data_IF_357289277356
#
_entry.id   IF_357289277356
#
_cell.length_a   1.000
_cell.length_b   1.000
_cell.length_c   1.000
_cell.angle_alpha   90.00
_cell.angle_beta   90.00
_cell.angle_gamma   90.00
#
_symmetry.space_group_name_H-M   'P 1'
#
loop_
_entity.id
_entity.type
_entity.pdbx_description
1 polymer ?
#
# COMPACT_ATOMS: atom_id res chain seq x y z
N UNK A 1 -18.70 -25.70 1.40
CA UNK A 1 -17.41 -25.14 1.74
C UNK A 1 -16.85 -24.53 -0.33
N UNK A 2 -17.33 -23.06 -0.39
CA UNK A 2 -17.27 -22.73 -1.64
C UNK A 2 -16.22 -22.25 -1.72
N UNK A 3 -14.61 -22.58 -2.38
CA UNK A 3 -13.35 -22.18 -2.60
C UNK A 3 -13.19 -21.65 -4.04
N UNK A 4 -13.25 -20.74 -4.06
CA UNK A 4 -12.74 -19.92 -5.55
C UNK A 4 -11.56 -19.96 -6.08
N UNK A 5 -10.80 -20.48 -6.94
CA UNK A 5 -9.51 -19.37 -7.39
C UNK A 5 -9.36 -18.42 -8.78
N UNK A 6 -9.06 -17.67 -8.18
CA UNK A 6 -8.85 -16.36 -9.25
C UNK A 6 -7.70 -15.36 -9.37
N UNK A 7 -7.55 -15.06 -10.22
CA UNK A 7 -6.58 -14.10 -10.54
C UNK A 7 -6.70 -12.74 -9.87
N UNK A 8 -6.04 -12.02 -8.94
CA UNK A 8 -6.53 -10.58 -8.19
C UNK A 8 -5.43 -10.08 -8.00
N UNK A 9 -5.16 -8.39 -8.11
CA UNK A 9 -4.35 -7.72 -7.63
C UNK A 9 -4.60 -7.28 -6.10
N UNK A 10 -3.69 -7.58 -5.31
CA UNK A 10 -3.43 -7.82 -3.81
C UNK A 10 -2.83 -6.30 -3.80
N UNK A 11 -3.46 -5.57 -2.66
CA UNK A 11 -2.67 -4.34 -2.16
C UNK A 11 -2.71 -4.78 -0.61
N UNK A 12 -1.19 -4.45 0.03
CA UNK A 12 -0.92 -4.54 1.35
C UNK A 12 -0.66 -3.16 1.78
N UNK A 13 -1.40 -3.14 3.27
CA UNK A 13 -0.62 -1.56 3.79
C UNK A 13 -0.79 -1.63 5.45
N UNK A 14 0.11 -1.04 5.56
CA UNK A 14 0.56 -0.60 7.39
C UNK A 14 0.87 0.64 7.72
N UNK A 15 0.25 0.82 9.10
CA UNK A 15 0.91 2.20 9.67
C UNK A 15 2.36 2.10 10.10
N UNK A 16 3.52 2.75 9.40
CA UNK A 16 4.72 2.76 10.32
C UNK A 16 4.99 3.56 11.50
N UNK A 17 5.73 2.29 12.25
CA UNK A 17 6.24 2.26 13.97
C UNK A 17 4.64 2.27 14.33
N UNK A 18 3.68 1.59 14.04
CA UNK A 18 2.60 1.58 15.13
C UNK A 18 2.74 1.35 16.72
N UNK A 19 3.15 -0.03 16.68
CA UNK A 19 3.23 -0.15 18.19
C UNK A 19 4.29 0.58 19.11
N UNK A 20 4.91 1.49 18.45
CA UNK A 20 5.41 2.90 19.20
C UNK A 20 4.87 3.99 19.14
N UNK A 21 3.58 4.06 18.30
CA UNK A 21 2.83 4.66 18.68
C UNK A 21 1.98 4.96 19.78
N UNK A 22 1.52 3.26 20.00
CA UNK A 22 0.38 2.80 20.33
C UNK A 22 1.38 2.81 22.28
N UNK A 23 2.27 2.65 21.98
CA UNK A 23 3.29 3.01 23.52
C UNK A 23 3.14 4.20 23.85
N UNK A 24 3.40 5.31 23.01
CA UNK A 24 3.66 6.38 23.50
C UNK A 24 2.44 7.27 24.06
N UNK A 25 1.12 7.00 23.11
CA UNK A 25 -0.30 7.28 23.22
C UNK A 25 -1.23 6.93 22.94
N UNK A 26 -1.77 5.70 23.57
CA UNK A 26 -2.90 4.59 22.78
C UNK A 26 -4.00 5.43 22.38
N UNK A 27 -4.66 6.45 23.00
CA UNK A 27 -5.76 7.05 22.90
C UNK A 27 -5.54 7.63 21.70
N UNK A 28 -4.72 8.35 21.39
CA UNK A 28 -4.06 9.47 20.23
C UNK A 28 -3.77 8.69 19.25
N UNK A 29 -3.10 7.58 19.09
CA UNK A 29 -2.77 6.88 17.82
C UNK A 29 -4.06 6.26 17.28
N UNK A 30 -5.25 6.05 18.20
CA UNK A 30 -6.28 5.01 17.77
C UNK A 30 -7.15 6.56 17.42
N UNK A 31 -7.39 7.24 17.63
CA UNK A 31 -8.19 8.92 16.98
C UNK A 31 -7.79 8.74 15.67
N UNK A 32 -6.49 9.22 15.24
CA UNK A 32 -5.70 9.54 14.41
C UNK A 32 -5.39 8.35 13.22
N UNK A 33 -5.26 6.95 13.46
CA UNK A 33 -5.34 5.45 12.82
C UNK A 33 -7.01 5.52 12.65
N UNK A 34 -7.98 5.64 12.94
CA UNK A 34 -9.15 5.95 12.62
C UNK A 34 -9.62 7.35 11.22
N UNK A 35 -9.02 8.27 11.56
CA UNK A 35 -8.96 9.31 10.86
C UNK A 35 -8.53 8.46 9.61
N UNK A 36 -7.36 8.07 9.60
CA UNK A 36 -6.25 7.41 8.17
C UNK A 36 -7.20 6.59 7.22
N UNK A 37 -7.71 5.46 8.49
CA UNK A 37 -8.36 4.47 8.14
C UNK A 37 -9.93 5.07 7.22
N UNK A 38 -10.82 5.75 7.62
CA UNK A 38 -11.64 6.06 6.56
C UNK A 38 -11.26 6.45 5.47
N UNK A 39 -10.21 7.64 5.19
CA UNK A 39 -9.30 7.63 3.85
C UNK A 39 -9.26 6.72 3.29
N UNK A 40 -8.38 5.29 3.82
CA UNK A 40 -7.99 4.44 3.05
C UNK A 40 -8.98 3.83 2.56
N UNK A 41 -9.72 3.10 3.51
CA UNK A 41 -11.32 3.01 3.21
C UNK A 41 -12.36 3.08 1.94
N UNK A 42 -12.83 4.51 1.70
CA UNK A 42 -13.41 5.29 1.40
C UNK A 42 -12.87 5.29 -0.15
N UNK A 43 -11.20 5.46 -0.55
CA UNK A 43 -10.86 5.38 -1.84
C UNK A 43 -10.58 4.22 -1.86
N UNK A 44 -10.22 2.90 -1.52
CA UNK A 44 -9.99 1.25 -1.84
C UNK A 44 -11.79 1.36 -2.41
N UNK A 45 -12.93 1.87 -1.84
CA UNK A 45 -13.88 1.63 -2.51
C UNK A 45 -13.99 2.45 -3.37
N UNK A 46 -13.70 4.03 -3.62
CA UNK A 46 -13.67 3.88 -4.66
C UNK A 46 -13.53 3.65 -6.07
N UNK A 47 -11.98 3.11 -6.06
CA UNK A 47 -11.50 2.66 -6.72
C UNK A 47 -12.04 0.72 -7.75
N UNK A 48 -12.94 0.32 -6.52
CA UNK A 48 -13.87 -0.61 -7.24
C UNK A 48 -13.03 -2.03 -6.05
N UNK A 49 -12.32 -1.33 -5.04
CA UNK A 49 -11.52 -2.67 -4.04
C UNK A 49 -12.26 -3.56 -3.15
N UNK A 50 -12.25 -4.71 -2.68
CA UNK A 50 -12.61 -4.86 -1.92
C UNK A 50 -11.89 -5.53 -0.81
N UNK A 51 -11.87 -4.81 0.79
CA UNK A 51 -11.36 -5.46 1.65
C UNK A 51 -11.84 -6.22 2.32
N UNK A 52 -10.45 -7.51 2.75
CA UNK A 52 -10.55 -8.87 2.97
C UNK A 52 -9.75 -9.20 4.85
N UNK A 53 -8.86 -8.68 5.08
CA UNK A 53 -8.30 -8.61 6.04
C UNK A 53 -8.09 -7.02 6.55
N UNK A 54 -8.35 -6.62 8.09
CA UNK A 54 -7.81 -5.59 8.87
C UNK A 54 -7.49 -6.50 9.97
N UNK A 55 -6.33 -6.23 10.56
CA UNK A 55 -5.45 -6.64 11.76
C UNK A 55 -4.61 -5.12 12.02
N UNK A 56 -5.19 -4.86 13.62
CA UNK A 56 -4.99 -3.69 14.42
C UNK A 56 -4.76 -2.29 12.69
N UNK A 57 -3.07 -2.07 12.55
CA UNK A 57 -3.22 -1.29 11.58
C UNK A 57 -2.90 -1.37 10.09
N UNK A 58 -2.70 -2.89 9.91
CA UNK A 58 -2.24 -3.39 8.70
C UNK A 58 -4.08 -3.43 7.52
N UNK A 59 -4.17 -3.57 6.72
CA UNK A 59 -5.26 -4.13 5.83
C UNK A 59 -4.88 -4.20 4.70
N UNK A 60 -4.97 -5.28 4.19
CA UNK A 60 -5.24 -6.64 3.04
C UNK A 60 -6.20 -6.07 2.18
N UNK A 61 -6.33 -6.11 0.98
CA UNK A 61 -7.60 -5.94 -0.34
C UNK A 61 -7.41 -6.31 -1.82
N UNK A 62 -8.24 -6.33 -2.23
CA UNK A 62 -7.97 -6.98 -3.64
C UNK A 62 -8.79 -6.07 -4.61
N UNK A 63 -8.11 -5.79 -5.63
CA UNK A 63 -8.50 -5.17 -6.67
C UNK A 63 -8.75 -5.99 -8.17
N UNK A 64 -9.96 -5.60 -9.18
CA UNK A 64 -10.16 -6.54 -10.28
C UNK A 64 -8.88 -5.76 -10.69
N UNK A 65 -8.37 -4.96 -10.95
CA UNK A 65 -7.57 -4.16 -12.07
C UNK A 65 -6.58 -3.73 -11.40
N UNK A 66 -5.44 -4.18 -11.88
CA UNK A 66 -3.91 -3.55 -11.14
C UNK A 66 -4.11 -1.78 -11.58
N UNK A 67 -4.42 -1.29 -12.96
CA UNK A 67 -4.22 0.01 -12.61
C UNK A 67 -5.32 0.71 -11.56
N UNK A 68 -6.73 0.09 -11.44
CA UNK A 68 -6.71 1.28 -9.93
C UNK A 68 -6.67 0.97 -9.08
N UNK A 69 -5.73 -0.69 -8.52
CA UNK A 69 -5.32 -0.34 -7.40
C UNK A 69 -4.46 0.32 -7.15
N UNK A 70 -3.46 0.81 -8.42
CA UNK A 70 -2.19 1.82 -8.06
C UNK A 70 -2.87 3.21 -7.87
N UNK A 71 -3.92 3.81 -8.59
CA UNK A 71 -4.20 4.44 -8.64
C UNK A 71 -4.75 5.24 -7.32
N UNK A 72 -5.92 4.12 -6.53
CA UNK A 72 -5.90 3.70 -5.13
C UNK A 72 -5.11 4.45 -4.11
N UNK A 73 -3.90 3.90 -4.33
CA UNK A 73 -2.78 3.87 -3.38
C UNK A 73 -2.32 5.18 -3.33
N UNK A 74 -2.19 5.64 -4.74
CA UNK A 74 -1.54 6.85 -4.95
C UNK A 74 -2.35 7.82 -4.69
N UNK A 75 -4.05 7.72 -4.83
CA UNK A 75 -4.61 8.97 -3.82
C UNK A 75 -5.12 8.67 -2.55
N UNK A 76 -5.02 7.86 -2.00
CA UNK A 76 -4.56 7.78 -0.72
C UNK A 76 -3.55 7.99 -0.04
N UNK A 77 -2.52 7.73 -0.30
CA UNK A 77 -1.28 8.14 0.12
C UNK A 77 -0.80 10.10 -0.09
N UNK A 78 -1.53 10.13 -1.41
CA UNK A 78 -1.63 11.89 -1.37
C UNK A 78 -2.66 12.52 -0.51
N UNK A 79 -3.55 12.21 -0.06
CA UNK A 79 -4.83 12.12 0.58
C UNK A 79 -4.52 12.39 2.20
N UNK A 80 -3.26 11.35 2.40
CA UNK A 80 -2.80 11.01 4.02
C UNK A 80 -1.46 12.12 4.10
N UNK A 81 -0.88 12.08 3.12
CA UNK A 81 0.17 13.36 2.91
C UNK A 81 -0.49 15.04 2.98
N UNK A 82 -1.57 15.21 2.65
CA UNK A 82 -2.19 16.65 2.53
C UNK A 82 -2.81 16.34 3.73
N UNK A 83 -3.50 15.69 4.68
CA UNK A 83 -4.16 15.28 6.09
C UNK A 83 -2.99 16.00 7.03
N UNK A 84 -2.11 15.03 6.72
CA UNK A 84 -0.35 15.20 7.83
C UNK A 84 -0.20 16.96 7.96
N UNK A 85 -0.36 17.56 6.42
CA UNK A 85 0.64 18.54 6.36
C UNK A 85 -0.70 19.82 7.08
N UNK A 86 -1.69 19.44 7.26
CA UNK A 86 -2.57 20.20 7.51
C UNK A 86 -3.17 20.53 8.80
N UNK A 87 -2.72 19.84 9.12
CA UNK A 87 -2.68 19.86 10.90
C UNK A 87 -1.59 19.38 11.77
N UNK A 88 -1.10 20.41 12.09
CA UNK A 88 0.01 20.39 13.18
C UNK A 88 -0.32 19.98 14.58
N UNK A 89 -1.59 19.55 14.72
CA UNK A 89 -2.28 18.98 16.44
C UNK A 89 -2.26 17.61 16.39
N UNK A 90 -2.58 17.06 15.21
CA UNK A 90 -2.50 15.65 15.00
C UNK A 90 -1.70 14.82 14.88
N UNK A 91 -1.87 13.99 15.39
CA UNK A 91 -0.53 12.61 15.29
C UNK A 91 -0.71 12.44 13.71
N UNK A 92 1.06 12.84 13.18
CA UNK A 92 1.03 12.55 11.54
C UNK A 92 1.57 10.44 11.53
N UNK A 93 0.54 9.97 10.51
CA UNK A 93 0.84 8.69 11.03
C UNK A 93 1.48 8.88 9.33
N UNK A 94 2.50 7.97 8.83
CA UNK A 94 2.81 7.46 7.60
C UNK A 94 2.60 5.70 7.27
N UNK A 95 2.39 5.74 6.07
CA UNK A 95 1.93 4.42 5.22
C UNK A 95 2.31 4.00 4.56
N UNK A 96 2.77 2.74 4.62
CA UNK A 96 3.23 1.83 3.41
C UNK A 96 2.45 1.38 2.68
N UNK A 97 3.12 0.78 1.36
CA UNK A 97 1.99 -0.05 0.59
C UNK A 97 2.64 -0.85 -0.46
N UNK A 98 2.35 -1.98 -0.25
CA UNK A 98 2.89 -3.25 -1.49
C UNK A 98 1.73 -3.44 -2.53
N UNK A 99 2.08 -3.94 -3.47
CA UNK A 99 0.94 -4.42 -4.34
C UNK A 99 1.71 -5.59 -5.48
N UNK A 100 0.93 -6.32 -5.77
CA UNK A 100 1.50 -7.69 -6.59
C UNK A 100 0.03 -8.20 -7.23
N UNK A 101 0.44 -8.81 -8.09
CA UNK A 101 -0.94 -9.58 -8.97
C UNK A 101 -0.41 -11.13 -9.02
N UNK A 102 -1.71 -12.03 -8.31
CA UNK A 102 -1.18 -13.25 -8.77
C UNK A 102 -2.60 -14.09 -8.62
N UNK A 103 -2.67 -15.27 -8.57
CA UNK A 103 -3.43 -16.12 -8.37
C UNK A 103 -3.48 -16.62 -6.82
N UNK A 104 -4.91 -16.63 -6.40
CA UNK A 104 -5.50 -16.49 -5.16
C UNK A 104 -6.20 -17.53 -4.87
N UNK A 105 -6.94 -18.05 -3.36
CA UNK A 105 -7.70 -18.83 -3.17
C UNK A 105 -8.81 -17.91 -2.24
N UNK A 106 -9.80 -17.52 -2.17
CA UNK A 106 -10.63 -16.85 -2.08
C UNK A 106 -11.99 -18.10 -1.63
N UNK A 107 -11.96 -17.83 0.03
CA UNK A 107 -12.94 -18.44 1.22
C UNK A 107 -13.43 -18.10 2.12
N UNK A 108 -14.55 -18.34 2.51
CA UNK A 108 -15.31 -17.47 3.76
C UNK A 108 -14.96 -16.50 3.70
N UNK A 109 -14.92 -15.75 2.52
CA UNK A 109 -14.80 -14.03 2.43
C UNK A 109 -13.17 -13.71 3.25
N UNK A 110 -12.50 -14.87 2.81
CA UNK A 110 -10.70 -14.51 3.23
C UNK A 110 -9.97 -14.94 1.46
N UNK A 111 -8.75 -14.01 1.86
CA UNK A 111 -7.98 -14.58 0.30
C UNK A 111 -6.72 -15.11 1.50
N UNK A 112 -6.18 -15.84 0.42
CA UNK A 112 -4.84 -17.14 0.72
C UNK A 112 -4.14 -17.33 -0.88
N UNK A 113 -2.88 -17.29 -0.28
CA UNK A 113 -2.03 -17.67 -1.60
C UNK A 113 -0.62 -17.06 -1.48
N UNK A 114 0.40 -17.51 -2.14
CA UNK A 114 1.73 -16.79 -1.94
C UNK A 114 1.58 -15.30 -2.39
N UNK A 115 0.67 -14.86 -3.69
CA UNK A 115 0.20 -13.55 -3.34
C UNK A 115 0.23 -12.30 -2.52
N UNK A 116 -0.38 -12.61 -1.59
CA UNK A 116 -0.98 -12.14 -0.39
C UNK A 116 0.60 -12.23 0.53
N UNK A 117 1.07 -13.25 0.83
CA UNK A 117 2.76 -13.05 1.26
C UNK A 117 3.47 -12.25 0.57
N UNK A 118 3.95 -12.26 -0.84
CA UNK A 118 4.42 -11.53 -1.74
C UNK A 118 4.06 -9.97 -1.52
N UNK A 119 2.59 -9.69 -1.77
CA UNK A 119 2.30 -8.27 -1.04
C UNK A 119 2.48 -7.53 0.16
N UNK A 120 2.68 -8.51 1.00
CA UNK A 120 2.70 -7.79 2.13
C UNK A 120 4.15 -8.01 2.51
N UNK A 121 5.38 -8.54 1.61
CA UNK A 121 6.40 -8.47 2.23
C UNK A 121 7.30 -7.32 1.17
N UNK A 122 6.40 -6.79 -0.08
CA UNK A 122 7.00 -5.50 -0.48
C UNK A 122 6.25 -5.05 0.33
N UNK A 123 5.40 -4.43 0.66
CA UNK A 123 4.84 -3.85 1.73
C UNK A 123 5.61 -3.06 2.91
N UNK A 124 6.22 -4.10 3.88
CA UNK A 124 7.07 -4.45 4.88
C UNK A 124 8.56 -3.19 4.24
N UNK A 125 9.10 -3.66 3.08
CA UNK A 125 10.09 -3.44 2.55
C UNK A 125 9.72 -1.75 1.64
N UNK A 126 9.01 -1.26 1.79
CA UNK A 126 8.75 -0.02 1.48
C UNK A 126 8.77 1.08 1.86
N UNK A 127 9.54 2.51 1.91
CA UNK A 127 9.61 3.44 2.27
C UNK A 127 8.05 4.18 3.15
N UNK A 128 8.51 4.95 4.10
CA UNK A 128 7.10 5.86 4.68
C UNK A 128 6.29 6.46 3.32
N UNK A 129 5.10 6.25 3.42
CA UNK A 129 4.10 7.28 2.65
C UNK A 129 4.51 6.61 1.28
N UNK A 130 5.33 5.43 0.49
CA UNK A 130 6.03 4.99 -0.61
C UNK A 130 4.77 3.89 -0.83
N UNK A 131 5.30 3.57 -2.15
CA UNK A 131 4.37 2.31 -2.76
C UNK A 131 5.47 1.57 -3.63
N UNK A 132 6.06 0.33 -3.48
CA UNK A 132 6.63 -0.71 -3.81
C UNK A 132 5.13 -1.68 -5.02
N UNK A 133 5.78 -2.15 -6.03
CA UNK A 133 5.06 -2.71 -6.94
C UNK A 133 6.14 -3.90 -7.25
N UNK A 134 5.35 -5.03 -7.26
CA UNK A 134 6.15 -6.25 -8.26
C UNK A 134 6.15 -6.11 -10.09
N UNK A 135 7.12 -6.73 -10.72
CA UNK A 135 7.39 -6.35 -12.11
C UNK A 135 5.90 -6.97 -12.76
N UNK A 136 5.29 -8.00 -12.24
CA UNK A 136 3.95 -7.81 -13.18
C UNK A 136 3.12 -7.06 -13.00
N UNK A 137 2.75 -6.08 -11.76
CA UNK A 137 1.82 -5.15 -11.66
C UNK A 137 2.75 -4.12 -12.27
N UNK A 138 3.69 -3.43 -12.46
CA UNK A 138 4.45 -2.41 -13.23
C UNK A 138 4.36 -3.03 -14.66
N UNK A 139 4.60 -4.11 -15.57
CA UNK A 139 3.87 -4.04 -16.72
C UNK A 139 2.49 -4.34 -17.09
N UNK A 140 1.81 -4.20 -16.39
CA UNK A 140 0.21 -3.93 -16.34
C UNK A 140 -0.31 -2.71 -16.53
N UNK A 141 0.80 -1.62 -16.09
CA UNK A 141 0.42 -0.33 -15.29
C UNK A 141 0.74 0.63 -15.97
N UNK A 142 2.22 0.19 -16.58
CA UNK A 142 2.87 1.18 -17.10
C UNK A 142 2.40 1.77 -18.71
N UNK A 143 2.56 2.86 -18.68
CA UNK A 143 1.70 3.86 -19.65
C UNK A 143 0.06 3.76 -19.54
N UNK A 144 -0.32 3.60 -18.59
CA UNK A 144 -1.63 3.80 -18.37
C UNK A 144 -2.16 4.40 -17.17
N UNK A 145 -1.16 4.89 -16.14
CA UNK A 145 -1.07 6.02 -15.34
C UNK A 145 -0.59 7.29 -16.08
N UNK A 146 -0.86 8.13 -14.98
CA UNK A 146 0.12 9.60 -15.29
C UNK A 146 0.96 9.36 -14.51
N UNK A 147 1.62 8.28 -13.69
CA UNK A 147 2.75 8.36 -12.75
C UNK A 147 4.02 7.48 -13.10
N UNK A 148 5.23 7.96 -13.25
CA UNK A 148 6.83 7.02 -13.71
C UNK A 148 6.70 5.70 -12.54
N UNK A 149 6.73 5.30 -12.66
CA UNK A 149 7.40 3.63 -12.13
C UNK A 149 8.85 3.18 -12.90
N UNK A 150 9.51 3.10 -11.30
CA UNK A 150 11.25 3.32 -11.59
C UNK A 150 11.48 1.82 -10.77
N UNK A 151 12.54 1.71 -11.13
CA UNK A 151 13.28 -0.24 -10.86
C UNK A 151 13.66 0.33 -9.83
N UNK A 152 13.30 -0.11 -8.28
CA UNK A 152 14.07 0.06 -6.81
C UNK A 152 15.02 -1.05 -6.24
N UNK A 153 15.12 -2.25 -7.09
CA UNK A 153 16.07 -3.22 -6.69
C UNK A 153 15.78 -4.86 -7.76
N UNK A 154 16.76 -5.38 -6.82
CA UNK A 154 15.89 -6.83 -7.17
C UNK A 154 16.32 -7.07 -5.61
N UNK A 155 15.35 -8.10 -5.06
CA UNK A 155 15.49 -8.17 -3.40
C UNK A 155 15.02 -9.86 -3.30
N UNK A 156 15.47 -10.25 -2.61
CA UNK A 156 15.25 -11.67 -2.11
C UNK A 156 14.10 -11.49 -0.41
N UNK A 157 12.67 -11.33 -1.12
CA UNK A 157 11.91 -11.42 0.06
C UNK A 157 11.73 -12.84 0.61
N UNK A 158 11.55 -12.93 2.33
CA UNK A 158 11.51 -13.41 3.61
C UNK A 158 10.69 -14.64 3.48
N UNK A 159 10.99 -15.54 2.97
CA UNK A 159 10.09 -16.67 3.15
C UNK A 159 9.06 -16.93 1.88
N UNK A 160 10.17 -16.35 0.44
CA UNK A 160 9.89 -16.58 -0.97
C UNK A 160 11.07 -16.96 -1.68
N UNK A 161 11.30 -18.12 -2.22
CA UNK A 161 12.18 -18.98 -2.93
C UNK A 161 13.12 -18.35 -4.10
N UNK A 162 12.04 -16.89 -4.72
CA UNK A 162 12.66 -16.67 -5.46
C UNK A 162 13.25 -15.10 -5.52
N UNK A 163 13.91 -14.59 -6.04
CA UNK A 163 14.15 -13.02 -5.93
C UNK A 163 13.30 -12.38 -6.73
N UNK A 164 12.79 -11.39 -6.23
CA UNK A 164 11.92 -9.86 -6.93
C UNK A 164 12.29 -9.18 -7.33
N UNK A 165 12.37 -8.70 -8.44
CA UNK A 165 12.54 -7.07 -9.14
C UNK A 165 11.35 -6.09 -8.71
N UNK A 166 11.58 -5.15 -8.03
CA UNK A 166 10.72 -4.28 -7.52
C UNK A 166 10.63 -3.03 -7.53
N UNK A 167 9.76 -2.09 -7.94
CA UNK A 167 9.48 -1.22 -8.77
C UNK A 167 8.44 0.18 -7.42
N UNK A 168 9.47 1.24 -7.39
CA UNK A 168 8.78 2.64 -6.87
C UNK A 168 7.80 3.03 -7.87
N UNK A 169 7.01 3.39 -7.47
CA UNK A 169 5.68 4.20 -8.07
C UNK A 169 6.33 5.69 -7.54
N UNK A 170 6.39 6.74 -8.79
CA UNK A 170 6.88 8.36 -8.37
C UNK A 170 5.98 8.95 -9.41
N UNK A 171 5.85 10.44 -8.63
CA UNK A 171 4.86 11.32 -8.73
C UNK A 171 3.52 11.75 -7.81
N UNK A 172 3.53 11.03 -7.08
CA UNK A 172 2.77 10.91 -5.73
C UNK A 172 3.59 12.13 -5.19
N UNK A 173 2.68 13.55 -4.38
CA UNK A 173 2.70 14.73 -3.49
C UNK A 173 4.69 14.03 -2.63
N UNK A 174 4.29 12.64 -1.90
CA UNK A 174 5.44 12.63 -0.99
C UNK A 174 6.99 12.62 -2.02
N UNK A 175 6.75 12.14 -3.33
CA UNK A 175 7.93 12.14 -4.13
C UNK A 175 8.24 14.07 -4.48
N UNK A 176 7.06 14.63 -4.78
CA UNK A 176 7.48 16.28 -5.14
C UNK A 176 8.08 16.54 -4.40
N UNK A 177 7.39 16.70 -2.97
CA UNK A 177 8.23 17.30 -1.33
C UNK A 177 10.13 16.78 -1.38
N UNK A 178 10.25 15.76 -1.92
CA UNK A 178 11.29 15.21 -1.25
C UNK A 178 12.41 15.52 -2.13
N UNK A 179 12.26 16.02 -3.11
CA UNK A 179 12.35 16.68 -5.00
C UNK A 179 13.13 18.17 -4.30
N UNK A 180 11.89 18.74 -4.30
CA UNK A 180 11.68 19.85 -3.66
C UNK A 180 12.92 20.53 -2.63
N UNK A 181 13.28 19.09 -1.59
CA UNK A 181 13.93 19.87 0.04
C UNK A 181 15.56 19.33 -0.74
N UNK A 182 15.68 17.90 -1.61
CA UNK A 182 16.55 18.10 -2.54
C UNK A 182 17.86 18.86 -3.36
N UNK A 183 16.76 20.26 -3.55
CA UNK A 183 17.00 20.91 -4.57
C UNK A 183 17.45 21.78 -3.16
N UNK A 184 16.73 22.22 -2.56
CA UNK A 184 17.39 23.08 -1.78
C UNK A 184 18.99 23.26 -0.85
N UNK A 185 19.49 22.30 -1.13
CA UNK A 185 21.06 21.83 -0.80
C UNK A 185 21.81 22.05 -1.43
#
# INVERSE_FOLDING_TARGET
MNSERKLATILATDCVNFSKHMEDSEELTLTNLNECRKIIDEVIAKFGGKIFSTAGDSVVAEFPSPVQCVKAAIEFQDKLYERNEHSLTKLQLSWRVGIHVDDVIVENNNIMGSGVNVAARLESQSEPGKILVSKIVKDQVDKRIDYSIEADGTRKLKNISDEFEDFKVKGCLLYTSDAADEGLG
#
